data_IF_992035994708
#
_entry.id   IF_992035994708
#
_cell.length_a   1.000
_cell.length_b   1.000
_cell.length_c   1.000
_cell.angle_alpha   90.00
_cell.angle_beta   90.00
_cell.angle_gamma   90.00
#
_symmetry.space_group_name_H-M   'P 1'
#
loop_
_entity.id
_entity.type
_entity.pdbx_description
1 polymer ?
#
# COMPACT_ATOMS: atom_id res chain seq x y z
N UNK A 1 -6.86 -12.20 52.15
CA UNK A 1 -6.36 -13.09 50.95
C UNK A 1 -7.70 -14.03 51.02
N UNK A 2 -8.16 -14.06 49.75
CA UNK A 2 -9.27 -14.52 48.85
C UNK A 2 -10.36 -13.59 48.20
N UNK A 3 -10.52 -13.40 46.71
CA UNK A 3 -11.51 -13.31 46.36
C UNK A 3 -12.57 -12.88 46.52
N UNK A 4 -13.11 -11.55 46.28
CA UNK A 4 -14.78 -12.00 45.19
C UNK A 4 -14.88 -10.77 43.71
N UNK A 5 -15.04 -10.93 42.71
CA UNK A 5 -15.61 -10.70 41.55
C UNK A 5 -17.23 -10.09 42.24
N UNK A 6 -17.44 -8.88 41.67
CA UNK A 6 -18.48 -8.64 41.01
C UNK A 6 -18.71 -7.53 40.08
N UNK A 7 -19.40 -8.07 38.93
CA UNK A 7 -20.35 -7.47 37.80
C UNK A 7 -20.98 -7.37 38.16
N UNK A 8 -21.33 -5.60 37.11
CA UNK A 8 -22.45 -4.79 37.56
C UNK A 8 -22.30 -3.69 36.24
N UNK A 9 -22.70 -4.68 35.07
CA UNK A 9 -22.92 -3.61 33.98
C UNK A 9 -24.53 -2.97 34.54
N UNK A 10 -24.18 -1.76 34.66
CA UNK A 10 -25.54 -0.63 34.38
C UNK A 10 -25.37 0.24 33.13
N UNK A 11 -26.70 -0.30 32.36
CA UNK A 11 -27.10 -0.21 30.78
C UNK A 11 -27.96 1.33 31.18
N UNK A 12 -26.98 2.71 31.37
CA UNK A 12 -27.94 3.54 30.87
C UNK A 12 -28.35 4.33 29.61
N UNK A 13 -29.47 4.28 28.97
CA UNK A 13 -30.13 4.36 27.76
C UNK A 13 -30.56 5.82 27.91
N UNK A 14 -29.96 6.86 27.87
CA UNK A 14 -30.38 8.53 28.08
C UNK A 14 -30.43 9.01 26.68
N UNK A 15 -32.07 9.04 25.64
CA UNK A 15 -32.80 10.15 25.41
C UNK A 15 -31.84 11.11 24.53
N UNK A 16 -31.76 11.17 23.16
CA UNK A 16 -31.50 12.43 22.25
C UNK A 16 -32.42 13.64 22.34
N UNK A 17 -32.26 14.62 22.19
CA UNK A 17 -32.74 15.89 21.84
C UNK A 17 -31.35 16.76 21.74
N UNK A 18 -31.71 17.22 20.33
CA UNK A 18 -31.84 18.34 19.94
C UNK A 18 -30.41 19.37 20.10
N UNK A 19 -29.39 19.13 19.13
CA UNK A 19 -28.12 20.44 18.56
C UNK A 19 -27.58 19.89 17.46
N UNK A 20 -28.46 20.66 16.33
CA UNK A 20 -28.12 21.16 15.02
C UNK A 20 -26.54 20.82 14.85
N UNK A 21 -26.66 20.52 13.21
CA UNK A 21 -25.03 19.83 12.75
C UNK A 21 -24.25 20.47 12.58
N UNK A 22 -23.03 20.10 12.59
CA UNK A 22 -21.98 19.65 11.59
C UNK A 22 -20.71 19.61 11.56
N UNK A 23 -20.22 18.65 10.89
CA UNK A 23 -18.62 18.67 11.04
C UNK A 23 -17.93 17.14 12.12
N UNK A 24 -17.27 16.53 10.99
CA UNK A 24 -16.32 15.28 11.48
C UNK A 24 -17.00 13.75 11.61
N UNK A 25 -17.13 13.01 10.29
CA UNK A 25 -17.17 11.49 10.25
C UNK A 25 -15.43 11.32 10.01
N UNK A 26 -15.45 10.79 11.17
CA UNK A 26 -13.85 10.01 11.54
C UNK A 26 -14.32 8.45 12.47
N UNK A 27 -13.27 7.55 11.98
CA UNK A 27 -13.76 6.01 12.10
C UNK A 27 -13.67 5.41 13.76
N UNK A 28 -14.88 4.81 13.80
CA UNK A 28 -14.87 4.16 15.60
C UNK A 28 -13.61 3.43 15.70
N UNK A 29 -12.97 4.00 16.83
CA UNK A 29 -12.41 3.74 17.73
C UNK A 29 -12.89 3.23 19.09
N UNK A 30 -12.53 1.75 19.87
CA UNK A 30 -12.88 1.49 20.58
C UNK A 30 -12.62 2.26 21.60
N UNK A 31 -13.05 3.16 22.52
CA UNK A 31 -12.69 3.90 23.63
C UNK A 31 -12.56 3.00 25.24
N UNK A 32 -11.65 2.52 26.08
CA UNK A 32 -11.77 2.47 27.65
C UNK A 32 -11.24 3.46 28.20
N UNK A 33 -12.71 4.19 28.71
CA UNK A 33 -12.08 4.86 29.78
C UNK A 33 -11.90 4.49 31.15
N UNK A 34 -10.84 5.28 31.74
CA UNK A 34 -10.54 4.93 33.25
C UNK A 34 -11.11 6.71 33.56
N UNK A 35 -11.58 7.19 34.85
CA UNK A 35 -11.51 7.89 35.35
C UNK A 35 -10.76 8.20 36.69
N UNK A 36 -9.83 9.08 36.56
CA UNK A 36 -9.44 8.94 38.30
C UNK A 36 -9.92 10.91 38.67
N UNK A 37 -10.63 10.85 39.59
CA UNK A 37 -10.75 12.09 40.38
C UNK A 37 -9.69 12.72 40.95
N UNK A 38 -9.33 13.74 40.77
CA UNK A 38 -8.38 14.16 41.82
C UNK A 38 -8.94 15.31 42.61
N UNK A 39 -9.13 14.68 44.21
CA UNK A 39 -9.82 15.84 44.66
C UNK A 39 -9.50 17.35 44.91
N UNK A 40 -9.73 18.22 44.42
CA UNK A 40 -9.23 19.92 44.87
C UNK A 40 -10.51 20.50 45.23
N UNK A 41 -10.43 20.98 46.82
CA UNK A 41 -11.69 21.46 47.00
C UNK A 41 -11.70 22.87 45.89
N UNK A 42 -12.98 23.43 45.79
CA UNK A 42 -13.64 24.46 45.47
C UNK A 42 -14.00 24.56 43.75
N UNK A 43 -15.13 24.33 43.64
CA UNK A 43 -15.65 25.53 42.71
C UNK A 43 -14.93 25.40 40.80
N UNK A 44 -14.43 24.08 40.55
CA UNK A 44 -14.74 24.02 38.82
C UNK A 44 -14.43 22.06 38.83
N UNK A 45 -14.77 21.22 38.82
CA UNK A 45 -14.24 19.64 38.71
C UNK A 45 -14.04 19.71 37.16
N UNK A 46 -12.54 20.12 37.14
CA UNK A 46 -11.90 20.22 35.70
C UNK A 46 -10.98 18.63 35.06
N UNK A 47 -12.52 17.79 34.39
CA UNK A 47 -11.77 16.92 34.16
C UNK A 47 -10.87 17.31 33.14
N UNK A 48 -9.57 16.52 33.46
CA UNK A 48 -8.40 16.21 32.58
C UNK A 48 -8.78 14.85 32.17
N UNK A 49 -9.00 14.87 30.94
CA UNK A 49 -8.75 13.99 29.80
C UNK A 49 -7.08 13.49 29.57
N UNK A 50 -6.68 12.61 30.38
CA UNK A 50 -5.34 11.81 29.92
C UNK A 50 -5.73 10.91 29.19
N UNK A 51 -5.46 11.30 27.65
CA UNK A 51 -4.83 10.52 26.36
C UNK A 51 -3.91 9.41 26.89
N UNK A 52 -4.14 8.71 28.01
CA UNK A 52 -3.13 7.30 27.44
C UNK A 52 -3.48 7.08 26.15
N UNK A 53 -2.67 8.00 25.28
CA UNK A 53 -2.38 7.42 23.99
C UNK A 53 -0.98 5.94 24.87
N UNK A 54 -1.83 4.67 24.44
CA UNK A 54 -0.97 3.68 25.01
C UNK A 54 -0.20 3.07 22.91
N UNK A 55 0.65 4.08 23.22
CA UNK A 55 1.60 4.22 21.98
C UNK A 55 2.68 2.61 22.31
N UNK A 56 1.90 1.53 21.99
CA UNK A 56 2.93 0.71 21.55
C UNK A 56 4.12 1.35 21.01
N UNK A 57 5.17 1.22 21.32
CA UNK A 57 6.58 1.21 20.35
C UNK A 57 6.53 -0.35 19.39
N UNK A 58 5.38 0.50 18.26
CA UNK A 58 5.62 0.18 16.63
C UNK A 58 7.15 0.36 16.62
N UNK A 59 7.55 -0.82 16.49
CA UNK A 59 8.77 -0.31 15.44
C UNK A 59 8.36 -0.19 14.31
N UNK A 60 8.94 1.55 13.40
CA UNK A 60 8.45 1.63 12.86
C UNK A 60 9.21 1.04 10.97
N UNK A 61 9.52 -0.32 11.45
CA UNK A 61 10.71 -1.06 10.35
C UNK A 61 10.56 -2.26 10.85
N UNK A 62 9.49 -3.45 10.74
CA UNK A 62 9.69 -4.89 11.28
C UNK A 62 9.59 -5.89 9.73
N UNK A 63 9.42 -7.25 10.15
CA UNK A 63 9.11 -8.35 9.68
C UNK A 63 7.26 -7.75 9.43
N UNK A 64 6.99 -8.18 8.54
CA UNK A 64 5.12 -8.25 8.04
C UNK A 64 4.53 -9.50 9.02
N UNK A 65 3.53 -8.90 9.55
CA UNK A 65 2.98 -10.17 10.36
C UNK A 65 2.15 -11.01 9.60
N UNK A 66 1.06 -11.91 10.23
CA UNK A 66 0.09 -13.21 9.28
C UNK A 66 -0.63 -12.77 8.70
N UNK A 67 -0.67 -11.28 8.90
CA UNK A 67 -2.26 -10.90 8.33
C UNK A 67 -1.75 -10.03 7.20
N UNK A 68 -0.63 -9.41 7.03
CA UNK A 68 -0.25 -8.54 6.27
C UNK A 68 0.51 -9.46 5.07
N UNK A 69 1.19 -10.38 5.93
CA UNK A 69 1.16 -11.27 4.75
C UNK A 69 0.48 -12.18 3.85
N UNK A 70 -0.59 -12.48 4.43
CA UNK A 70 -2.08 -13.33 3.44
C UNK A 70 -2.28 -11.94 2.72
N UNK A 71 -2.35 -10.56 3.18
CA UNK A 71 -2.57 -9.82 2.23
C UNK A 71 -1.74 -9.92 0.89
N UNK A 72 -0.45 -9.84 1.41
CA UNK A 72 0.61 -9.45 0.29
C UNK A 72 0.23 -10.95 -0.55
N UNK A 73 0.36 -12.06 -0.32
CA UNK A 73 0.65 -12.70 -1.20
C UNK A 73 -0.59 -13.19 -1.58
N UNK A 74 -2.03 -13.19 -1.29
CA UNK A 74 -2.98 -12.84 -1.83
C UNK A 74 -3.47 -12.20 -3.64
N UNK A 75 -2.40 -10.96 -3.11
CA UNK A 75 -2.20 -10.24 -4.18
C UNK A 75 -0.85 -10.91 -5.16
N UNK A 76 0.12 -10.86 -4.98
CA UNK A 76 1.04 -11.53 -5.27
C UNK A 76 0.55 -13.25 -6.44
N UNK A 77 -0.35 -13.84 -5.66
CA UNK A 77 -0.25 -15.03 -6.50
C UNK A 77 -1.08 -15.09 -7.50
N UNK A 78 -1.66 -14.06 -7.85
CA UNK A 78 -3.07 -13.15 -8.75
C UNK A 78 -2.33 -12.70 -10.34
N UNK A 79 -0.63 -12.66 -9.25
CA UNK A 79 0.31 -12.43 -10.84
C UNK A 79 1.53 -13.63 -11.03
N UNK A 80 1.44 -14.48 -10.74
CA UNK A 80 1.89 -15.87 -10.30
C UNK A 80 2.02 -16.71 -9.22
N UNK A 81 1.85 -17.86 -9.04
CA UNK A 81 2.20 -18.74 -8.13
C UNK A 81 2.97 -19.14 -8.18
N UNK A 82 4.39 -19.06 -8.64
CA UNK A 82 5.77 -19.30 -8.62
C UNK A 82 6.18 -18.01 -7.11
N UNK A 83 5.72 -17.31 -6.76
CA UNK A 83 6.37 -16.48 -6.34
C UNK A 83 6.93 -16.65 -4.89
N UNK A 84 6.22 -17.48 -3.71
CA UNK A 84 6.15 -18.48 -2.98
C UNK A 84 7.63 -18.78 -2.78
N UNK A 85 7.47 -19.83 -3.70
CA UNK A 85 8.82 -20.69 -3.70
C UNK A 85 10.25 -20.50 -3.99
N UNK A 86 9.98 -18.95 -5.08
CA UNK A 86 11.22 -18.29 -5.43
C UNK A 86 11.49 -17.45 -3.97
N UNK A 87 11.01 -17.00 -3.01
CA UNK A 87 11.47 -16.27 -2.05
C UNK A 87 11.93 -17.01 -0.76
N UNK A 88 11.08 -18.33 -0.74
CA UNK A 88 11.86 -19.12 0.10
C UNK A 88 13.35 -19.24 -0.35
N UNK A 89 13.37 -19.70 -1.95
CA UNK A 89 14.41 -20.82 -2.21
C UNK A 89 15.60 -19.37 -1.85
N UNK A 90 15.36 -18.24 -2.35
CA UNK A 90 16.17 -17.07 -2.45
C UNK A 90 16.63 -16.78 -1.50
N UNK A 91 15.91 -16.95 0.17
CA UNK A 91 15.84 -16.13 1.31
C UNK A 91 15.67 -14.79 1.55
N UNK A 92 14.49 -14.80 0.87
CA UNK A 92 13.73 -12.99 0.58
C UNK A 92 13.09 -13.04 1.54
N UNK A 93 13.04 -12.35 2.31
CA UNK A 93 12.10 -11.26 3.62
C UNK A 93 11.29 -10.35 3.54
N UNK A 94 10.05 -10.23 3.51
CA UNK A 94 9.47 -9.26 3.49
C UNK A 94 9.09 -8.35 4.79
N UNK A 95 9.58 -7.06 4.42
CA UNK A 95 9.34 -6.09 5.86
C UNK A 95 8.25 -4.69 5.66
N UNK A 96 7.79 -4.13 6.75
CA UNK A 96 6.53 -3.00 6.48
C UNK A 96 7.58 -2.00 7.17
N UNK A 97 7.23 -0.97 6.71
CA UNK A 97 7.85 0.52 6.76
C UNK A 97 6.19 1.11 7.47
N UNK A 98 6.27 1.72 8.63
CA UNK A 98 5.22 2.57 9.32
C UNK A 98 5.71 3.83 8.63
N UNK A 99 5.42 4.62 8.00
CA UNK A 99 5.91 5.65 8.00
C UNK A 99 4.95 6.96 8.80
N UNK A 100 5.23 7.00 9.76
CA UNK A 100 4.36 8.03 10.64
C UNK A 100 4.53 9.54 10.29
N UNK A 101 5.97 9.90 9.53
CA UNK A 101 6.35 11.45 9.85
C UNK A 101 6.31 12.12 8.26
N UNK A 102 5.71 11.31 7.20
CA UNK A 102 5.93 11.79 5.92
C UNK A 102 4.51 11.98 5.22
N UNK A 103 4.05 12.93 4.82
CA UNK A 103 2.69 13.44 4.54
C UNK A 103 2.24 12.91 3.22
N UNK A 104 3.61 12.30 2.21
CA UNK A 104 3.37 11.65 1.03
C UNK A 104 2.87 10.09 0.93
N UNK A 105 3.08 9.19 2.26
CA UNK A 105 3.02 8.14 2.07
C UNK A 105 1.98 7.60 3.38
N UNK A 106 0.79 7.87 3.26
CA UNK A 106 -0.49 7.68 3.85
C UNK A 106 -0.08 6.20 4.61
N UNK A 107 -0.09 5.34 3.54
CA UNK A 107 0.38 3.50 3.38
C UNK A 107 1.32 2.66 3.56
N UNK A 108 0.98 1.81 4.38
CA UNK A 108 2.11 0.84 5.17
C UNK A 108 3.58 0.63 3.94
N UNK A 109 4.38 0.87 3.98
CA UNK A 109 5.30 0.39 2.74
C UNK A 109 6.13 -0.99 3.00
N UNK A 110 6.07 -1.82 1.72
CA UNK A 110 6.69 -3.18 2.11
C UNK A 110 7.88 -2.81 0.98
N UNK A 111 8.57 -4.05 1.76
CA UNK A 111 10.32 -3.90 1.17
C UNK A 111 10.68 -5.52 1.44
N UNK A 112 11.07 -5.76 -0.22
CA UNK A 112 11.85 -7.00 0.17
C UNK A 112 13.38 -7.12 0.36
N UNK A 113 13.86 -8.05 1.46
CA UNK A 113 15.55 -7.99 1.81
C UNK A 113 16.00 -9.47 1.53
N UNK A 114 16.67 -9.15 1.29
CA UNK A 114 17.99 -10.33 0.67
C UNK A 114 18.77 -10.81 2.37
N UNK A 115 18.67 -11.68 2.32
CA UNK A 115 19.96 -12.79 3.60
C UNK A 115 20.93 -11.46 3.88
N UNK A 116 21.95 -11.20 3.30
CA UNK A 116 23.11 -10.52 3.30
C UNK A 116 22.39 -9.10 3.91
N UNK A 117 21.43 -8.75 2.84
CA UNK A 117 20.68 -7.17 3.48
C UNK A 117 20.53 -7.21 5.16
N UNK A 118 19.82 -8.36 5.16
CA UNK A 118 19.08 -8.81 6.57
C UNK A 118 20.56 -8.73 7.70
N UNK A 119 21.85 -9.25 7.54
CA UNK A 119 23.09 -9.35 8.41
C UNK A 119 22.86 -7.99 8.94
N UNK A 120 23.77 -6.99 7.32
CA UNK A 120 23.59 -5.94 7.86
C UNK A 120 22.87 -4.90 8.52
N UNK A 121 21.05 -5.13 8.30
CA UNK A 121 20.47 -4.25 8.98
C UNK A 121 20.73 -5.08 10.69
N UNK A 122 21.07 -5.97 10.96
CA UNK A 122 21.24 -6.72 12.34
C UNK A 122 22.25 -5.28 13.00
N UNK A 123 23.25 -5.30 12.21
CA UNK A 123 24.17 -4.27 12.41
C UNK A 123 23.92 -2.73 13.39
N UNK A 124 23.21 -2.77 12.71
CA UNK A 124 22.46 -1.05 13.06
C UNK A 124 21.70 -1.20 14.53
N UNK A 125 22.29 -1.12 15.74
CA UNK A 125 21.62 -1.44 16.83
C UNK A 125 20.45 -0.18 17.06
N UNK A 126 20.63 1.01 17.12
CA UNK A 126 20.28 2.28 17.35
C UNK A 126 19.20 3.24 16.42
N UNK A 127 19.73 3.18 14.76
CA UNK A 127 19.24 3.83 14.08
C UNK A 127 17.54 3.30 13.98
N UNK A 128 16.49 4.64 13.55
CA UNK A 128 15.25 4.66 13.28
C UNK A 128 15.51 4.39 11.89
N UNK A 129 15.41 2.97 11.22
CA UNK A 129 15.11 2.38 10.28
C UNK A 129 14.00 2.63 9.05
N UNK A 130 13.81 3.88 8.38
CA UNK A 130 13.32 4.28 7.49
C UNK A 130 12.60 3.14 6.40
N UNK A 131 13.51 2.79 5.59
CA UNK A 131 13.86 1.93 4.52
C UNK A 131 14.91 0.65 4.75
N UNK A 132 14.57 0.06 4.16
CA UNK A 132 15.57 -1.14 3.63
C UNK A 132 15.59 -1.94 2.54
N UNK A 133 16.40 -2.49 1.49
CA UNK A 133 16.16 -3.35 0.24
C UNK A 133 15.46 -2.77 -0.77
N UNK A 134 14.58 -3.90 -1.35
CA UNK A 134 13.96 -2.88 -2.14
C UNK A 134 12.15 -2.85 -1.93
N UNK A 135 11.80 -1.35 -2.25
CA UNK A 135 10.70 -1.10 -2.56
C UNK A 135 9.96 -1.55 -3.27
N UNK A 136 9.38 -2.50 -2.52
CA UNK A 136 8.17 -3.70 -3.33
C UNK A 136 6.95 -3.64 -3.33
N UNK A 137 6.34 -2.34 -2.26
CA UNK A 137 4.69 -1.93 -2.77
C UNK A 137 4.49 -1.49 -1.70
N UNK A 138 3.00 -1.39 -1.32
CA UNK A 138 2.28 -0.78 0.00
C UNK A 138 0.72 -1.24 -0.24
N UNK A 139 0.71 -1.40 1.42
CA UNK A 139 -0.63 -2.09 1.85
C UNK A 139 -1.62 -0.68 2.13
N UNK A 140 -2.75 -0.76 1.01
CA UNK A 140 -4.16 -0.15 0.84
C UNK A 140 -5.64 -0.58 1.17
N UNK A 141 -6.02 -0.19 1.80
CA UNK A 141 -7.47 -0.69 2.50
C UNK A 141 -7.47 -2.54 2.36
N UNK A 142 -6.71 -2.83 3.04
CA UNK A 142 -6.49 -4.59 3.18
C UNK A 142 -5.85 -4.57 1.88
N UNK A 143 -5.22 -4.39 0.73
CA UNK A 143 -5.27 -5.23 -0.53
C UNK A 143 -3.29 -4.64 -0.45
N UNK A 144 -2.70 -5.21 -1.18
CA UNK A 144 -1.36 -4.96 -1.60
C UNK A 144 -1.35 -4.62 -2.89
N UNK A 145 -0.47 -3.39 -2.99
CA UNK A 145 -0.49 -2.93 -4.39
C UNK A 145 1.34 -2.69 -4.58
N UNK A 146 1.72 -3.90 -5.85
CA UNK A 146 3.09 -3.65 -6.77
C UNK A 146 3.15 -2.23 -6.61
N UNK A 147 4.83 -1.98 -6.55
CA UNK A 147 5.75 -1.26 -6.71
C UNK A 147 6.10 -1.81 -8.49
N UNK A 148 6.48 -0.07 -8.77
CA UNK A 148 7.30 -0.46 -10.48
C UNK A 148 8.44 -1.22 -10.47
N UNK A 149 9.55 -1.11 -8.69
CA UNK A 149 10.84 -1.79 -8.96
C UNK A 149 10.18 -3.75 -8.59
N UNK A 150 9.35 -3.16 -7.60
CA UNK A 150 8.69 -4.94 -7.56
C UNK A 150 8.25 -5.19 -9.10
N UNK A 151 7.76 -4.93 -9.46
CA UNK A 151 7.22 -5.12 -10.88
C UNK A 151 8.44 -6.03 -11.59
N UNK A 152 9.78 -4.83 -12.10
CA UNK A 152 10.73 -4.81 -12.37
C UNK A 152 11.55 -6.46 -12.02
N UNK A 153 11.41 -6.25 -10.47
CA UNK A 153 12.39 -7.14 -9.85
C UNK A 153 11.47 -8.88 -10.38
N UNK A 154 10.58 -8.82 -10.35
CA UNK A 154 9.96 -10.21 -10.81
C UNK A 154 9.97 -10.53 -12.33
N UNK A 155 9.98 -9.43 -13.19
CA UNK A 155 9.84 -9.47 -14.51
C UNK A 155 11.44 -10.16 -14.33
N UNK A 156 11.93 -9.72 -14.00
CA UNK A 156 13.54 -9.84 -14.58
C UNK A 156 13.52 -10.94 -13.82
N UNK A 157 13.54 -11.77 -13.09
CA UNK A 157 13.42 -13.00 -12.32
C UNK A 157 12.56 -14.13 -13.05
N UNK A 158 11.66 -13.98 -13.67
CA UNK A 158 11.01 -14.82 -14.56
C UNK A 158 9.50 -15.10 -13.84
N UNK A 159 9.33 -14.31 -12.99
CA UNK A 159 8.19 -14.51 -12.18
C UNK A 159 6.64 -14.42 -12.57
N UNK A 160 7.10 -13.60 -13.89
CA UNK A 160 5.65 -13.19 -14.13
C UNK A 160 5.35 -14.35 -15.72
N UNK A 161 3.89 -15.27 -14.84
CA UNK A 161 3.69 -16.39 -16.19
C UNK A 161 3.05 -15.29 -17.19
N UNK A 162 2.00 -14.70 -17.03
CA UNK A 162 1.07 -14.29 -17.54
C UNK A 162 0.70 -12.30 -18.01
N UNK A 163 1.71 -11.93 -17.18
CA UNK A 163 1.57 -10.67 -17.00
C UNK A 163 1.53 -9.75 -18.59
N UNK A 164 0.51 -9.06 -18.61
CA UNK A 164 0.08 -8.71 -20.26
C UNK A 164 1.54 -7.56 -20.33
N UNK A 165 1.77 -7.51 -21.53
CA UNK A 165 2.87 -6.19 -21.88
C UNK A 165 1.97 -5.33 -22.75
N UNK A 166 2.85 -3.99 -22.87
CA UNK A 166 2.33 -2.90 -23.94
C UNK A 166 3.07 -2.20 -24.36
N UNK A 167 3.64 -2.37 -25.30
CA UNK A 167 4.58 -1.77 -25.92
C UNK A 167 4.07 0.00 -26.71
N UNK A 168 4.64 1.29 -25.80
CA UNK A 168 4.50 2.59 -26.37
C UNK A 168 5.15 3.21 -27.65
N UNK A 169 4.38 3.92 -28.09
CA UNK A 169 5.74 4.68 -29.37
C UNK A 169 5.92 5.58 -28.50
N UNK A 170 6.99 6.37 -29.46
CA UNK A 170 7.64 7.41 -28.23
C UNK A 170 6.73 8.77 -27.66
N UNK A 171 5.93 8.98 -28.38
CA UNK A 171 4.51 9.73 -27.80
C UNK A 171 4.05 9.58 -26.32
N UNK A 172 3.60 8.03 -26.73
CA UNK A 172 3.21 7.39 -25.92
C UNK A 172 4.07 7.37 -23.98
N UNK A 173 5.68 6.93 -24.55
CA UNK A 173 6.32 6.89 -23.64
C UNK A 173 6.29 8.00 -22.83
N UNK A 174 6.36 9.55 -23.52
CA UNK A 174 6.39 10.44 -23.24
C UNK A 174 5.39 10.88 -22.14
N UNK A 175 4.40 10.92 -22.88
CA UNK A 175 3.02 10.88 -21.95
C UNK A 175 2.65 10.18 -20.51
N UNK A 176 2.92 8.98 -21.09
CA UNK A 176 2.74 7.85 -19.26
C UNK A 176 3.81 8.60 -18.27
N UNK A 177 4.90 9.04 -18.58
CA UNK A 177 6.26 9.38 -17.78
C UNK A 177 5.77 10.79 -17.43
N UNK A 178 4.71 11.33 -17.55
CA UNK A 178 4.16 12.54 -17.02
C UNK A 178 3.01 12.28 -16.22
N UNK A 179 2.73 11.01 -15.88
CA UNK A 179 1.54 10.83 -15.14
C UNK A 179 0.50 10.17 -15.83
N UNK A 180 0.60 10.32 -17.34
CA UNK A 180 -0.86 10.54 -18.13
C UNK A 180 -1.28 9.16 -18.13
N UNK A 181 -2.53 8.88 -18.42
CA UNK A 181 -3.09 7.69 -18.67
C UNK A 181 -2.73 7.29 -20.41
N UNK A 182 -3.03 5.92 -20.54
CA UNK A 182 -2.42 5.45 -22.41
C UNK A 182 -3.38 5.63 -23.63
N UNK A 183 -3.52 6.16 -24.45
CA UNK A 183 -4.44 6.22 -25.68
C UNK A 183 -4.03 5.47 -26.11
N UNK A 184 -4.99 5.24 -27.02
CA UNK A 184 -5.46 3.87 -28.55
C UNK A 184 -4.05 4.76 -29.17
N UNK A 185 -3.99 5.61 -29.87
CA UNK A 185 -2.92 6.32 -30.74
C UNK A 185 -1.63 6.10 -30.22
N UNK A 186 -1.10 5.62 -28.95
CA UNK A 186 0.10 5.87 -27.89
C UNK A 186 0.52 4.39 -27.82
N UNK A 187 -0.24 3.78 -28.84
CA UNK A 187 0.36 1.76 -28.59
C UNK A 187 1.18 1.56 -30.05
N UNK A 188 2.35 0.74 -29.76
CA UNK A 188 3.03 -0.04 -30.88
C UNK A 188 2.60 -1.23 -30.95
N UNK A 189 2.52 -1.70 -29.60
CA UNK A 189 2.11 -3.12 -29.70
C UNK A 189 1.11 -3.52 -28.48
N UNK A 190 0.06 -4.66 -28.30
CA UNK A 190 -1.16 -4.75 -27.94
C UNK A 190 -0.86 -6.62 -27.95
N UNK A 191 -1.34 -7.18 -26.48
CA UNK A 191 -1.32 -8.49 -26.85
C UNK A 191 -2.54 -8.83 -27.14
N UNK A 192 -3.39 -9.81 -27.94
CA UNK A 192 -4.38 -9.96 -28.10
C UNK A 192 -5.47 -10.90 -26.95
N UNK A 193 -4.70 -10.89 -26.31
CA UNK A 193 -5.06 -11.85 -25.06
C UNK A 193 -5.41 -10.77 -23.92
N UNK A 194 -5.28 -9.78 -23.70
CA UNK A 194 -5.57 -8.42 -22.94
C UNK A 194 -7.43 -8.48 -22.67
N UNK A 195 -7.44 -8.67 -21.35
CA UNK A 195 -8.96 -8.56 -20.67
C UNK A 195 -9.03 -7.07 -19.77
N UNK A 196 -10.18 -6.57 -19.57
CA UNK A 196 -10.58 -5.73 -18.74
C UNK A 196 -10.09 -6.15 -17.46
N UNK A 197 -9.31 -4.54 -17.13
CA UNK A 197 -8.69 -4.48 -15.56
C UNK A 197 -7.66 -5.56 -15.60
N UNK A 198 -6.95 -6.20 -16.22
CA UNK A 198 -5.82 -6.93 -16.61
C UNK A 198 -4.73 -5.69 -16.05
N UNK A 199 -3.69 -6.40 -14.86
CA UNK A 199 -2.11 -5.42 -14.39
C UNK A 199 -1.68 -5.21 -15.53
N UNK A 200 -0.92 -4.49 -16.31
CA UNK A 200 0.63 -4.52 -17.50
C UNK A 200 1.45 -3.61 -17.09
N UNK A 201 2.81 -4.32 -17.73
CA UNK A 201 3.57 -3.81 -17.86
C UNK A 201 3.62 -2.89 -19.02
N UNK A 202 4.20 -1.76 -18.70
CA UNK A 202 4.49 -0.94 -20.40
C UNK A 202 5.96 -0.78 -20.76
N UNK A 203 5.86 -1.06 -22.06
CA UNK A 203 7.31 -0.72 -22.41
C UNK A 203 7.17 -0.02 -23.21
N UNK A 204 8.84 0.87 -23.36
CA UNK A 204 9.09 1.75 -24.20
C UNK A 204 9.65 0.84 -25.71
N UNK A 205 9.84 1.79 -26.73
CA UNK A 205 10.58 1.29 -27.56
C UNK A 205 11.88 -0.13 -27.41
N UNK A 206 12.67 0.48 -26.15
CA UNK A 206 13.69 0.16 -26.23
C UNK A 206 13.50 -1.30 -25.32
N UNK A 207 12.61 -1.91 -25.64
CA UNK A 207 12.29 -3.12 -24.06
C UNK A 207 12.21 -2.43 -22.28
N UNK A 208 11.81 -1.19 -22.18
CA UNK A 208 12.53 -1.11 -20.55
C UNK A 208 11.00 -0.81 -20.29
N UNK A 209 10.72 -1.53 -19.63
CA UNK A 209 9.63 -1.08 -18.47
C UNK A 209 9.64 0.21 -18.01
N UNK A 210 8.92 1.16 -18.49
CA UNK A 210 8.51 2.70 -17.74
C UNK A 210 7.16 2.73 -16.85
N UNK A 211 6.39 1.98 -16.57
CA UNK A 211 5.31 2.09 -15.87
C UNK A 211 4.48 0.68 -15.66
N UNK A 212 3.48 0.68 -14.54
CA UNK A 212 2.21 -0.02 -14.38
C UNK A 212 1.29 0.67 -14.72
N UNK A 213 0.48 0.04 -15.48
CA UNK A 213 -1.17 0.30 -15.91
C UNK A 213 -1.97 -0.87 -15.30
N UNK A 214 -3.51 -0.48 -15.47
CA UNK A 214 -4.57 -1.22 -15.67
C UNK A 214 -5.63 -0.76 -16.99
N UNK A 215 -5.93 -2.48 -17.67
CA UNK A 215 -6.57 -2.18 -18.93
C UNK A 215 -8.10 -1.80 -18.55
N UNK A 216 -8.60 -0.90 -19.18
CA UNK A 216 -10.06 -0.41 -19.41
C UNK A 216 -10.58 -1.51 -20.20
N UNK A 217 -10.40 -2.04 -21.34
CA UNK A 217 -10.72 -2.94 -22.15
C UNK A 217 -10.25 -3.76 -22.70
N UNK A 218 -11.07 -5.39 -22.82
CA UNK A 218 -10.41 -6.31 -23.75
C UNK A 218 -10.06 -6.00 -25.03
N UNK A 219 -8.92 -6.88 -25.45
CA UNK A 219 -8.37 -6.24 -27.28
C UNK A 219 -9.41 -6.08 -27.83
N UNK A 220 -10.37 -6.69 -28.18
CA UNK A 220 -11.39 -6.65 -28.85
C UNK A 220 -12.76 -5.39 -29.26
N UNK A 221 -12.28 -5.02 -27.79
CA UNK A 221 -13.42 -3.46 -28.25
C UNK A 221 -11.95 -2.42 -28.19
N UNK A 222 -11.02 -2.47 -27.72
CA UNK A 222 -9.69 -1.42 -28.39
C UNK A 222 -9.89 -1.36 -29.33
N UNK A 223 -10.00 -2.21 -30.16
CA UNK A 223 -10.06 -2.19 -31.82
C UNK A 223 -10.97 -1.36 -32.23
N UNK A 224 -11.97 -0.99 -31.96
CA UNK A 224 -13.06 -0.81 -32.06
C UNK A 224 -13.19 0.73 -31.51
N UNK A 225 -12.45 1.27 -30.78
CA UNK A 225 -12.37 2.34 -30.07
C UNK A 225 -11.55 3.82 -31.07
N UNK A 226 -11.83 4.77 -30.58
CA UNK A 226 -11.36 6.03 -30.89
C UNK A 226 -10.07 6.47 -31.06
N UNK A 227 -8.60 7.07 -31.49
CA UNK A 227 -7.35 7.42 -31.53
C UNK A 227 -7.04 7.96 -30.02
N UNK A 228 -7.87 9.07 -29.64
CA UNK A 228 -8.00 9.28 -28.27
C UNK A 228 -8.16 9.11 -27.33
N UNK A 229 -9.11 8.05 -27.18
CA UNK A 229 -9.69 7.31 -25.66
C UNK A 229 -8.57 6.41 -25.10
N UNK A 230 -8.71 6.82 -23.78
CA UNK A 230 -7.75 6.09 -22.82
C UNK A 230 -8.37 4.41 -22.93
N UNK A 231 -7.29 3.83 -22.90
CA UNK A 231 -7.14 2.37 -22.89
C UNK A 231 -6.68 1.65 -22.06
N UNK A 232 -6.18 2.12 -21.01
CA UNK A 232 -5.32 1.93 -19.83
C UNK A 232 -4.67 3.10 -18.78
N UNK A 233 -5.45 3.03 -17.57
CA UNK A 233 -5.10 4.05 -16.59
C UNK A 233 -3.61 3.44 -16.46
N UNK A 234 -2.78 4.88 -16.01
CA UNK A 234 -1.15 4.61 -15.08
C UNK A 234 -1.43 4.65 -13.97
N UNK A 235 -1.05 3.42 -13.34
CA UNK A 235 -0.86 3.36 -11.57
C UNK A 235 0.16 3.54 -11.31
N UNK A 236 1.72 3.46 -11.61
CA UNK A 236 3.05 4.17 -11.55
C UNK A 236 4.03 4.34 -12.81
N UNK A 237 4.36 5.09 -13.12
CA UNK A 237 5.46 5.59 -13.78
C UNK A 237 6.85 5.76 -13.02
N UNK A 238 8.08 5.42 -13.92
CA UNK A 238 9.43 6.31 -13.53
C UNK A 238 9.45 7.66 -13.53
N UNK A 239 8.77 8.60 -14.19
CA UNK A 239 8.86 9.78 -14.06
C UNK A 239 8.25 10.45 -12.86
N UNK A 240 7.53 10.01 -12.11
CA UNK A 240 7.18 9.72 -10.59
C UNK A 240 8.22 10.19 -10.07
N UNK A 241 9.79 9.61 -10.16
CA UNK A 241 10.58 10.06 -9.21
C UNK A 241 11.35 11.33 -9.24
N UNK A 242 11.20 12.06 -10.58
CA UNK A 242 11.80 13.18 -10.94
C UNK A 242 10.35 14.16 -11.09
N UNK A 243 9.21 14.02 -10.40
CA UNK A 243 8.03 14.64 -10.26
C UNK A 243 8.03 15.35 -8.80
N UNK A 244 8.09 14.20 -7.98
CA UNK A 244 8.07 14.38 -6.60
C UNK A 244 8.26 15.68 -5.87
N UNK A 245 9.79 15.83 -6.30
CA UNK A 245 10.44 17.03 -5.79
C UNK A 245 10.23 18.12 -6.55
N UNK A 246 9.40 18.24 -7.34
CA UNK A 246 8.95 19.56 -7.90
C UNK A 246 8.16 20.26 -7.19
#
# INVERSE_FOLDING_TARGET
>A
MSFIFNSAAFLFIASLKSISSSIFRMPIFILHYFLIPLLINNYKTTYFFLFYSRMRDLKTFRFVNKIETTMIYDSLIKLSPNIFLFFEKNDYRLYISLNELEAESKFPSIFLISKDQLKLLRTLKNNKIISAGLYFGFIKKGNFYLSLEGAEFLYNNNLFSDLKRIHLNDKGEKSILYGNSVLKNMIHAIPGSLKKNDILLIFNRNDEIIALAQSKYNYQNIQKLKPKEIIAINLNDKGYYLRRNQ
#
